data_IF_016787651717
#
_entry.id   IF_016787651717
#
_cell.length_a   1.000
_cell.length_b   1.000
_cell.length_c   1.000
_cell.angle_alpha   90.00
_cell.angle_beta   90.00
_cell.angle_gamma   90.00
#
_symmetry.space_group_name_H-M   'P 1'
#
loop_
_entity.id
_entity.type
_entity.pdbx_description
1 polymer ?
#
# COMPACT_ATOMS: atom_id res chain seq x y z
N UNK A 1 13.38 10.92 20.54
CA UNK A 1 14.17 10.02 19.16
C UNK A 1 13.21 9.15 18.72
N UNK A 2 13.15 9.05 17.31
CA UNK A 2 12.42 7.99 16.55
C UNK A 2 13.45 6.84 16.04
N UNK A 3 13.84 6.09 16.90
CA UNK A 3 15.08 5.20 16.15
C UNK A 3 14.11 3.76 15.48
N UNK A 4 15.24 3.01 14.77
CA UNK A 4 15.00 1.90 13.70
C UNK A 4 14.16 0.34 14.80
N UNK A 5 13.28 0.64 15.10
CA UNK A 5 12.78 -1.06 15.95
C UNK A 5 12.65 -2.21 14.85
N UNK A 6 12.95 -3.30 15.30
CA UNK A 6 12.84 -5.01 14.65
C UNK A 6 11.43 -4.82 13.79
N UNK A 7 10.51 -3.98 13.94
CA UNK A 7 8.90 -3.84 13.31
C UNK A 7 9.34 -2.99 12.12
N UNK A 8 10.04 -1.86 12.53
CA UNK A 8 10.20 -0.59 11.37
C UNK A 8 11.28 -0.97 10.44
N UNK A 9 12.17 -2.29 10.52
CA UNK A 9 13.03 -2.30 9.85
C UNK A 9 12.45 -3.54 9.01
N UNK A 10 11.81 -4.76 9.36
CA UNK A 10 11.27 -5.38 8.52
C UNK A 10 9.70 -4.67 7.51
N UNK A 11 9.16 -3.63 8.22
CA UNK A 11 8.68 -2.43 7.01
C UNK A 11 9.29 -2.00 6.01
N UNK A 12 10.64 -1.81 5.94
CA UNK A 12 11.48 -0.88 5.89
C UNK A 12 12.35 -1.73 4.53
N UNK A 13 12.64 -3.04 4.47
CA UNK A 13 13.70 -4.53 3.93
C UNK A 13 12.33 -4.52 3.23
N UNK A 14 11.48 -5.06 3.34
CA UNK A 14 10.21 -4.95 2.46
C UNK A 14 10.05 -4.37 1.45
N UNK A 15 9.49 -3.29 1.60
CA UNK A 15 9.48 -2.05 0.81
C UNK A 15 10.36 -1.52 -0.06
N UNK A 16 11.68 -1.43 0.63
CA UNK A 16 13.07 -1.39 -0.17
C UNK A 16 13.06 -2.48 -1.43
N UNK A 17 12.89 -3.96 -1.03
CA UNK A 17 13.05 -4.92 -1.97
C UNK A 17 11.97 -5.06 -3.37
N UNK A 18 10.73 -4.24 -3.05
CA UNK A 18 9.84 -3.75 -3.70
C UNK A 18 9.92 -2.82 -4.63
N UNK A 19 10.62 -1.66 -3.90
CA UNK A 19 11.13 -0.28 -4.80
C UNK A 19 12.49 0.41 -4.44
N UNK A 20 13.36 -0.14 -4.57
CA UNK A 20 14.82 0.39 -4.10
C UNK A 20 15.06 2.00 -3.91
N UNK A 21 13.90 2.96 -4.42
CA UNK A 21 13.66 4.45 -4.33
C UNK A 21 12.66 5.06 -3.60
N UNK A 22 12.02 3.91 -2.81
CA UNK A 22 10.57 3.91 -2.08
C UNK A 22 10.76 4.77 -0.86
N UNK A 23 10.04 5.86 -0.71
CA UNK A 23 9.84 6.97 0.24
C UNK A 23 9.35 6.07 1.23
N UNK A 24 9.34 6.23 2.57
CA UNK A 24 8.42 6.56 3.90
C UNK A 24 8.32 7.52 4.00
N UNK A 25 6.63 7.82 4.50
CA UNK A 25 5.85 8.97 5.00
C UNK A 25 6.10 8.82 6.71
N UNK A 26 6.43 9.11 7.26
CA UNK A 26 6.37 8.96 9.18
C UNK A 26 4.90 10.05 9.45
N UNK A 27 3.89 9.61 9.92
CA UNK A 27 2.66 10.34 10.91
C UNK A 27 2.83 10.50 12.40
N UNK A 28 3.60 11.19 12.74
CA UNK A 28 4.41 10.72 14.61
C UNK A 28 2.80 11.76 15.06
N UNK A 29 2.02 10.81 15.54
CA UNK A 29 1.21 11.45 16.25
C UNK A 29 1.40 11.09 17.55
N UNK A 30 1.11 11.51 19.06
CA UNK A 30 1.08 11.85 20.20
C UNK A 30 1.73 10.26 20.99
N UNK A 31 0.68 8.98 20.74
CA UNK A 31 0.95 7.96 21.37
C UNK A 31 1.42 6.61 20.35
N UNK A 32 1.24 7.13 19.10
CA UNK A 32 2.04 5.88 18.25
C UNK A 32 2.07 6.66 16.90
N UNK A 33 2.87 5.77 15.75
CA UNK A 33 3.23 6.46 14.58
C UNK A 33 3.25 5.39 13.60
N UNK A 34 2.56 6.24 12.43
CA UNK A 34 2.01 5.06 11.38
C UNK A 34 2.91 5.46 10.63
N UNK A 35 3.43 4.36 9.72
CA UNK A 35 4.65 4.28 8.73
C UNK A 35 3.65 4.47 7.54
N UNK A 36 3.99 4.76 6.36
CA UNK A 36 3.44 4.82 4.87
C UNK A 36 4.03 4.82 3.91
N UNK A 37 4.12 3.48 3.35
CA UNK A 37 4.62 3.46 1.97
C UNK A 37 3.84 3.41 0.60
N UNK A 38 4.70 3.23 -0.33
CA UNK A 38 4.15 3.10 -1.92
C UNK A 38 4.68 1.55 -2.56
N UNK A 39 3.80 0.55 -2.80
CA UNK A 39 4.51 -0.15 -3.78
C UNK A 39 3.95 0.12 -5.34
N UNK A 40 4.96 -0.40 -6.16
CA UNK A 40 5.20 0.08 -7.57
C UNK A 40 3.77 -0.38 -8.25
N UNK A 41 2.73 -0.60 -7.59
CA UNK A 41 1.68 -0.89 -8.19
C UNK A 41 0.47 -0.42 -8.02
N UNK A 42 0.72 1.12 -7.30
CA UNK A 42 -0.26 1.81 -6.68
C UNK A 42 -1.20 1.48 -5.72
N UNK A 43 -0.35 1.21 -5.18
CA UNK A 43 -1.06 0.69 -3.71
C UNK A 43 -0.49 1.15 -2.53
N UNK A 44 -1.09 1.73 -0.94
CA UNK A 44 -0.29 2.57 -0.44
C UNK A 44 -0.22 1.16 0.40
N UNK A 45 0.87 1.28 1.11
CA UNK A 45 0.54 0.30 2.63
C UNK A 45 1.31 0.84 4.08
N UNK A 46 0.81 0.51 4.86
CA UNK A 46 1.17 1.45 6.39
C UNK A 46 0.76 0.04 7.53
N UNK A 47 2.01 0.64 8.35
CA UNK A 47 2.20 -0.07 9.40
C UNK A 47 1.89 1.28 10.74
N UNK A 48 1.30 0.41 11.82
CA UNK A 48 0.96 1.68 12.80
C UNK A 48 1.92 0.83 13.96
N UNK A 49 2.48 1.91 15.06
CA UNK A 49 3.31 1.14 15.54
C UNK A 49 2.87 2.01 16.93
N UNK A 50 3.30 1.49 18.02
CA UNK A 50 2.79 2.05 19.49
C UNK A 50 4.11 2.06 20.48
N UNK A 51 4.56 3.65 20.63
CA UNK A 51 5.40 3.64 21.92
C UNK A 51 6.69 4.07 20.87
N UNK A 52 6.55 4.39 19.64
CA UNK A 52 7.99 5.39 18.89
C UNK A 52 8.12 6.92 18.88
N UNK A 53 6.63 7.02 19.89
CA UNK A 53 6.44 8.35 20.43
C UNK A 53 7.88 8.75 21.40
N UNK A 54 8.77 9.95 21.20
CA UNK A 54 9.53 9.91 22.23
C UNK A 54 9.54 9.90 23.65
N UNK A 55 9.36 8.76 24.17
CA UNK A 55 9.01 8.71 25.81
C UNK A 55 9.70 9.69 26.48
N UNK A 56 11.03 10.06 26.25
CA UNK A 56 11.66 10.85 27.07
C UNK A 56 12.57 12.14 26.68
N UNK A 57 11.65 12.56 26.26
CA UNK A 57 11.58 13.88 25.33
C UNK A 57 10.14 15.29 25.90
N UNK A 58 10.52 16.43 26.44
CA UNK A 58 9.24 17.08 26.34
C UNK A 58 9.86 17.71 24.97
N UNK A 59 8.75 18.18 24.11
CA UNK A 59 8.90 18.46 22.62
C UNK A 59 9.49 19.74 23.12
N UNK A 60 10.99 19.52 22.33
CA UNK A 60 11.58 20.80 22.00
C UNK A 60 11.12 21.66 21.23
N UNK A 61 11.08 22.79 22.02
CA UNK A 61 10.56 24.09 21.81
C UNK A 61 9.85 24.35 20.33
N UNK A 62 8.40 23.71 20.40
CA UNK A 62 7.95 24.58 19.10
C UNK A 62 7.66 23.72 18.51
N UNK A 63 7.90 21.92 18.15
CA UNK A 63 7.63 21.50 16.95
C UNK A 63 6.13 20.66 17.45
N UNK A 64 5.33 20.68 16.44
CA UNK A 64 4.20 20.19 17.08
C UNK A 64 3.82 18.53 17.35
N UNK A 65 3.28 18.26 18.35
CA UNK A 65 3.08 16.35 18.37
C UNK A 65 2.46 15.73 17.38
N UNK A 66 2.14 16.76 16.51
CA UNK A 66 1.58 15.75 15.30
C UNK A 66 2.35 16.37 14.22
N UNK A 67 2.90 15.57 13.60
CA UNK A 67 4.63 15.99 12.69
C UNK A 67 4.93 14.94 11.20
N UNK A 68 4.21 14.88 10.01
CA UNK A 68 4.55 15.04 9.35
C UNK A 68 6.17 14.70 8.64
N UNK A 69 7.10 13.34 8.17
CA UNK A 69 8.63 13.29 7.70
C UNK A 69 8.59 12.34 6.90
N UNK A 70 9.04 12.99 5.26
CA UNK A 70 9.11 11.74 4.43
C UNK A 70 10.56 11.86 4.19
N UNK A 71 10.91 10.11 4.22
CA UNK A 71 12.10 9.83 4.29
C UNK A 71 12.91 9.07 3.29
N UNK A 72 13.68 8.69 2.61
CA UNK A 72 14.13 7.46 1.62
C UNK A 72 14.07 6.10 2.62
N UNK A 73 13.17 5.14 2.44
CA UNK A 73 13.47 3.94 2.83
C UNK A 73 14.79 3.72 3.23
N UNK A 74 15.68 3.18 1.94
CA UNK A 74 16.52 2.66 1.85
C UNK A 74 17.85 3.31 2.48
N UNK A 75 17.46 4.99 3.14
CA UNK A 75 18.49 5.73 3.23
C UNK A 75 18.56 5.26 4.84
N UNK A 76 17.08 5.45 5.74
CA UNK A 76 16.79 5.04 6.88
C UNK A 76 17.12 3.48 7.20
N UNK A 77 16.94 2.66 6.56
CA UNK A 77 17.49 1.23 6.39
C UNK A 77 18.89 0.69 6.39
N UNK A 78 19.62 1.36 5.91
CA UNK A 78 21.13 1.66 6.05
C UNK A 78 21.76 2.59 7.13
N UNK A 79 21.12 3.55 7.74
CA UNK A 79 21.37 4.16 8.68
C UNK A 79 21.64 2.99 10.22
N UNK A 80 22.46 3.59 10.99
CA UNK A 80 22.66 2.67 12.26
C UNK A 80 21.00 2.77 13.04
N UNK A 81 20.86 1.51 13.68
CA UNK A 81 19.92 1.29 14.30
C UNK A 81 19.04 2.53 15.35
N UNK A 82 20.39 3.08 15.73
CA UNK A 82 20.09 4.38 17.14
C UNK A 82 20.28 5.50 16.72
N UNK A 83 20.35 5.98 15.57
CA UNK A 83 19.99 7.19 14.73
C UNK A 83 18.62 7.43 14.59
N UNK A 84 18.31 8.62 14.91
CA UNK A 84 16.96 9.62 14.67
C UNK A 84 16.65 9.79 13.38
N UNK A 85 15.54 8.99 13.13
CA UNK A 85 15.45 9.45 11.72
C UNK A 85 15.05 10.92 10.73
N UNK A 86 14.62 11.44 12.09
CA UNK A 86 14.55 13.40 11.84
C UNK A 86 16.12 13.39 11.30
N UNK A 87 17.08 13.16 11.39
CA UNK A 87 18.33 13.73 10.78
C UNK A 87 18.88 13.07 9.84
N UNK A 88 18.04 12.13 8.84
CA UNK A 88 17.73 12.16 7.60
C UNK A 88 17.63 12.91 6.64
N UNK A 89 17.97 12.58 5.32
CA UNK A 89 17.39 14.37 4.50
C UNK A 89 15.69 14.17 3.92
N UNK A 90 15.43 15.08 4.53
CA UNK A 90 13.60 15.17 4.03
C UNK A 90 13.30 15.14 3.09
N UNK A 91 12.66 14.48 2.42
CA UNK A 91 11.83 14.08 0.43
C UNK A 91 10.42 14.12 0.47
N UNK A 92 9.83 15.63 1.58
CA UNK A 92 8.32 15.44 1.89
C UNK A 92 7.95 15.98 0.31
N UNK A 93 8.55 17.10 -0.66
CA UNK A 93 8.45 17.66 -1.70
C UNK A 93 7.83 16.26 -2.50
N UNK A 94 8.33 14.75 -2.11
CA UNK A 94 8.77 13.09 -3.47
C UNK A 94 7.45 12.65 -2.89
N UNK A 95 6.59 13.70 -1.71
CA UNK A 95 5.26 13.05 -1.23
C UNK A 95 4.21 13.18 -2.04
N UNK A 96 3.89 12.96 -3.21
CA UNK A 96 2.01 13.34 -3.57
C UNK A 96 1.21 12.08 -3.92
N UNK A 97 0.81 10.99 -2.52
CA UNK A 97 -0.09 10.21 -2.68
C UNK A 97 -0.70 10.62 -1.89
N UNK A 98 -2.17 10.72 -1.49
CA UNK A 98 -2.95 11.23 -0.78
C UNK A 98 -3.18 9.72 -0.11
N UNK A 99 -3.59 9.91 1.29
CA UNK A 99 -3.68 9.15 2.45
C UNK A 99 -5.46 9.27 2.17
N UNK A 100 -5.77 7.17 2.88
CA UNK A 100 -6.92 7.09 2.93
C UNK A 100 -7.99 7.76 4.12
N UNK A 101 -8.95 8.16 4.06
CA UNK A 101 -9.85 9.17 5.45
C UNK A 101 -9.09 8.14 6.36
N UNK A 102 -9.69 8.90 7.64
CA UNK A 102 -9.24 7.99 8.92
C UNK A 102 -11.14 7.03 9.33
N UNK A 103 -11.68 7.96 8.69
CA UNK A 103 -13.34 6.83 9.04
C UNK A 103 -13.23 5.78 8.04
N UNK A 104 -13.31 4.67 8.63
CA UNK A 104 -13.15 3.59 7.81
C UNK A 104 -14.57 2.08 8.67
N UNK A 105 -15.09 1.31 7.21
CA UNK A 105 -15.54 0.66 8.16
C UNK A 105 -15.04 -0.36 7.70
N UNK A 106 -15.68 -1.75 8.49
CA UNK A 106 -15.10 -2.71 8.08
C UNK A 106 -16.21 -3.33 7.58
N UNK A 107 -15.73 -3.95 6.45
CA UNK A 107 -17.02 -4.96 5.59
C UNK A 107 -17.46 -6.29 6.14
N UNK A 108 -16.39 -7.05 6.05
CA UNK A 108 -16.08 -8.55 6.04
C UNK A 108 -14.73 -9.14 6.76
N UNK A 109 -14.37 -9.94 7.13
CA UNK A 109 -13.11 -10.51 7.39
C UNK A 109 -12.99 -11.91 6.69
N UNK A 110 -11.54 -12.32 6.04
CA UNK A 110 -11.01 -13.13 5.37
C UNK A 110 -10.25 -13.72 6.44
N UNK A 111 -9.90 -15.38 6.06
CA UNK A 111 -9.30 -16.26 6.90
C UNK A 111 -7.31 -15.99 5.99
N UNK A 112 -6.74 -15.20 7.24
CA UNK A 112 -4.98 -15.01 6.79
C UNK A 112 -4.57 -16.21 5.73
N UNK A 113 -4.84 -17.45 5.80
CA UNK A 113 -4.24 -18.35 5.09
C UNK A 113 -5.11 -18.52 4.12
N UNK A 114 -6.42 -18.71 3.62
CA UNK A 114 -7.33 -17.87 2.18
C UNK A 114 -6.72 -16.72 1.46
N UNK A 115 -6.65 -15.95 2.40
CA UNK A 115 -5.15 -14.16 1.37
C UNK A 115 -4.30 -14.63 1.28
N UNK A 116 -3.37 -15.43 1.48
CA UNK A 116 -1.99 -15.68 1.42
C UNK A 116 -2.01 -17.20 0.45
N UNK A 117 -3.54 -18.22 0.52
CA UNK A 117 -3.18 -18.96 -0.90
C UNK A 117 -3.70 -17.82 -2.25
N UNK A 118 -4.50 -17.44 -2.28
CA UNK A 118 -4.93 -16.44 -3.56
C UNK A 118 -3.47 -15.73 -3.56
N UNK A 119 -2.80 -14.99 -3.13
CA UNK A 119 -1.54 -14.54 -3.06
C UNK A 119 -0.44 -15.05 -3.94
N UNK A 120 -0.57 -16.86 -3.74
CA UNK A 120 0.77 -17.43 -3.84
C UNK A 120 0.39 -17.76 -5.41
N UNK A 121 -1.08 -18.11 -5.49
CA UNK A 121 -2.26 -19.11 -6.77
C UNK A 121 -1.31 -17.78 -7.97
N UNK A 122 -1.80 -16.48 -7.97
CA UNK A 122 -1.11 -15.23 -8.82
C UNK A 122 0.02 -15.34 -9.12
N UNK A 123 0.74 -15.26 -8.00
CA UNK A 123 2.34 -15.43 -8.37
C UNK A 123 2.70 -16.88 -9.05
N UNK A 124 2.22 -18.20 -8.86
CA UNK A 124 2.54 -19.23 -9.67
C UNK A 124 1.83 -19.03 -11.09
N UNK A 125 0.56 -18.60 -11.32
CA UNK A 125 0.13 -18.31 -12.79
C UNK A 125 1.10 -16.93 -13.49
N UNK A 126 1.68 -16.36 -12.60
CA UNK A 126 2.72 -15.51 -13.49
C UNK A 126 3.72 -16.08 -13.91
N UNK A 127 4.45 -16.80 -12.96
CA UNK A 127 5.19 -17.23 -13.18
C UNK A 127 5.42 -17.97 -14.79
N UNK A 128 3.96 -18.94 -14.86
CA UNK A 128 3.79 -19.99 -15.74
C UNK A 128 3.52 -19.37 -16.86
N UNK A 129 2.89 -18.17 -17.24
CA UNK A 129 2.62 -17.48 -18.41
C UNK A 129 4.19 -16.92 -18.76
N UNK A 130 4.99 -16.58 -18.03
CA UNK A 130 6.69 -16.29 -18.39
C UNK A 130 7.93 -17.36 -18.45
N UNK A 131 7.23 -18.29 -18.49
CA UNK A 131 7.73 -19.80 -19.38
C UNK A 131 7.08 -20.52 -20.25
N UNK A 132 6.24 -20.18 -20.40
CA UNK A 132 4.97 -21.43 -21.36
C UNK A 132 4.58 -20.01 -22.46
N UNK A 133 4.47 -18.70 -22.59
CA UNK A 133 3.75 -18.03 -23.02
C UNK A 133 2.15 -18.29 -23.04
N UNK A 134 0.92 -17.28 -23.74
CA UNK A 134 0.12 -17.31 -23.63
C UNK A 134 -0.76 -17.71 -24.88
N UNK A 135 -0.88 -19.33 -24.83
CA UNK A 135 -1.87 -19.36 -26.52
C UNK A 135 -0.69 -19.27 -27.68
N UNK A 136 0.62 -19.67 -27.39
CA UNK A 136 2.05 -19.47 -28.33
C UNK A 136 2.11 -17.76 -28.95
N UNK A 137 1.33 -16.91 -27.87
CA UNK A 137 1.69 -15.49 -28.44
C UNK A 137 3.11 -15.11 -27.19
N UNK A 138 3.82 -14.32 -27.53
CA UNK A 138 4.62 -14.01 -26.97
C UNK A 138 3.70 -12.44 -26.79
N UNK A 139 2.82 -12.78 -25.47
CA UNK A 139 2.14 -11.60 -24.68
C UNK A 139 3.21 -10.79 -24.10
N UNK A 140 4.07 -10.07 -23.77
CA UNK A 140 4.71 -8.76 -22.86
C UNK A 140 4.23 -8.85 -21.55
N UNK A 141 5.33 -9.93 -20.80
CA UNK A 141 5.13 -9.69 -19.70
C UNK A 141 4.64 -8.57 -18.50
N UNK A 142 4.79 -7.72 -18.96
CA UNK A 142 4.51 -6.50 -18.33
C UNK A 142 2.64 -6.39 -18.44
N UNK A 143 1.91 -6.47 -19.38
CA UNK A 143 1.08 -6.85 -19.72
C UNK A 143 0.20 -7.70 -19.06
N UNK A 144 1.10 -8.74 -18.86
CA UNK A 144 0.37 -9.85 -17.99
C UNK A 144 0.18 -9.70 -17.03
N UNK A 145 1.54 -9.02 -16.03
CA UNK A 145 1.20 -8.80 -14.46
C UNK A 145 0.16 -7.88 -14.47
N UNK A 146 -0.05 -6.74 -15.48
CA UNK A 146 -0.86 -5.58 -14.91
C UNK A 146 -2.30 -5.59 -15.21
N UNK A 147 -2.43 -7.27 -16.23
CA UNK A 147 -3.57 -7.88 -16.07
C UNK A 147 -4.13 -8.33 -14.73
N UNK A 148 -3.19 -9.11 -13.94
CA UNK A 148 -3.02 -9.67 -13.26
C UNK A 148 -3.34 -9.13 -11.49
N UNK A 149 -2.86 -7.93 -11.63
CA UNK A 149 -2.98 -7.11 -11.07
C UNK A 149 -4.70 -6.05 -10.99
N UNK A 150 -4.60 -5.96 -11.89
CA UNK A 150 -6.21 -5.45 -12.12
C UNK A 150 -7.52 -6.75 -12.05
N UNK A 151 -7.60 -8.16 -11.76
CA UNK A 151 -7.82 -8.92 -11.50
C UNK A 151 -8.67 -8.95 -10.28
N UNK A 152 -10.47 -8.98 -10.38
CA UNK A 152 -10.83 -9.04 -9.06
C UNK A 152 -10.63 -10.85 -8.15
N UNK A 153 -9.84 -10.62 -6.89
CA UNK A 153 -9.52 -11.44 -6.93
C UNK A 153 -10.67 -12.22 -5.32
N UNK A 154 -10.87 -11.14 -4.92
CA UNK A 154 -12.50 -11.18 -3.72
C UNK A 154 -13.71 -10.11 -4.02
N UNK A 155 -14.76 -10.60 -3.77
CA UNK A 155 -16.39 -9.88 -4.00
C UNK A 155 -16.66 -10.01 -2.17
N UNK A 156 -17.06 -9.18 -1.86
CA UNK A 156 -17.22 -8.39 -0.71
C UNK A 156 -18.80 -7.44 -0.47
N UNK A 157 -19.62 -8.39 -0.27
CA UNK A 157 -21.43 -7.75 -0.20
C UNK A 157 -21.55 -7.84 1.23
N UNK A 158 -21.55 -5.99 1.72
CA UNK A 158 -22.34 -5.83 2.93
C UNK A 158 -23.20 -5.01 2.61
N UNK A 159 -24.84 -5.58 2.83
CA UNK A 159 -25.82 -4.72 2.82
C UNK A 159 -26.35 -4.91 0.77
N UNK A 160 -26.47 -3.46 0.60
CA UNK A 160 -26.21 -2.89 -0.85
C UNK A 160 -25.17 -2.58 -1.21
N UNK A 161 -24.19 -2.65 -0.62
CA UNK A 161 -22.96 -2.44 -1.31
C UNK A 161 -22.17 -3.37 -1.64
N UNK A 162 -21.36 -3.50 -2.95
CA UNK A 162 -20.51 -4.61 -3.57
C UNK A 162 -19.31 -3.99 -3.46
N UNK A 163 -18.20 -4.57 -2.81
CA UNK A 163 -16.64 -3.94 -2.86
C UNK A 163 -15.83 -5.06 -3.77
N UNK A 164 -15.08 -4.77 -4.72
CA UNK A 164 -14.02 -5.90 -5.65
C UNK A 164 -13.14 -5.57 -5.20
N UNK A 165 -12.23 -6.02 -4.48
CA UNK A 165 -10.85 -6.41 -3.97
C UNK A 165 -9.66 -7.02 -5.32
N UNK A 166 -9.31 -5.87 -5.20
CA UNK A 166 -8.13 -6.56 -6.53
C UNK A 166 -6.98 -7.24 -6.47
N UNK A 167 -6.42 -7.96 -7.32
CA UNK A 167 -5.24 -8.68 -7.22
C UNK A 167 -4.19 -7.99 -6.29
N UNK A 168 -4.27 -6.68 -6.95
CA UNK A 168 -2.93 -5.92 -6.31
C UNK A 168 -2.96 -5.75 -4.76
N UNK A 169 -3.81 -5.44 -3.72
CA UNK A 169 -4.45 -5.49 -2.34
C UNK A 169 -3.79 -6.36 -2.06
N UNK A 170 -4.28 -7.98 -2.24
CA UNK A 170 -4.15 -9.18 -2.06
C UNK A 170 -2.32 -9.31 -2.09
N UNK A 171 -1.59 -9.08 -3.35
CA UNK A 171 -0.66 -8.75 -3.53
C UNK A 171 0.32 -8.14 -2.53
N UNK A 172 -0.11 -6.77 -2.32
CA UNK A 172 0.80 -6.23 -1.41
C UNK A 172 0.82 -6.42 0.37
N UNK A 173 -0.27 -6.77 0.40
CA UNK A 173 -0.43 -7.19 1.77
C UNK A 173 0.27 -8.94 1.99
N UNK A 174 0.40 -10.10 0.71
CA UNK A 174 1.16 -10.80 0.93
C UNK A 174 3.11 -10.45 0.73
N UNK A 175 3.64 -9.70 -0.02
CA UNK A 175 4.55 -9.27 -0.21
C UNK A 175 5.18 -8.54 0.51
N UNK A 176 4.60 -7.70 1.41
CA UNK A 176 4.61 -7.18 2.70
C UNK A 176 4.88 -7.89 4.00
N UNK A 177 4.49 -9.36 3.59
CA UNK A 177 3.87 -10.16 5.09
C UNK A 177 3.03 -9.44 6.14
N UNK A 178 1.96 -9.02 5.72
CA UNK A 178 1.77 -8.12 6.81
C UNK A 178 0.01 -9.39 7.23
N UNK A 179 0.05 -10.66 6.55
CA UNK A 179 -1.01 -11.57 6.81
C UNK A 179 -0.73 -12.75 7.84
N UNK A 180 -0.64 -12.73 8.87
CA UNK A 180 -0.63 -13.95 9.60
C UNK A 180 -1.41 -15.32 9.15
N UNK A 181 -1.15 -16.47 9.36
CA UNK A 181 -1.95 -17.46 8.85
C UNK A 181 -3.46 -17.42 9.73
N UNK A 182 -3.31 -17.42 11.03
CA UNK A 182 -3.78 -17.61 11.87
C UNK A 182 -4.84 -16.57 12.65
N UNK A 183 -4.47 -15.16 11.82
CA UNK A 183 -5.48 -14.53 12.47
C UNK A 183 -6.48 -13.59 10.66
N UNK A 184 -7.51 -13.33 11.04
CA UNK A 184 -8.23 -12.90 9.78
C UNK A 184 -7.95 -11.70 9.34
N UNK A 185 -8.11 -10.99 7.96
CA UNK A 185 -7.85 -9.86 7.16
C UNK A 185 -8.87 -9.57 7.00
N UNK A 186 -9.23 -8.08 7.31
CA UNK A 186 -10.35 -7.31 7.62
C UNK A 186 -10.84 -6.14 6.10
N UNK A 187 -11.20 -6.68 5.21
CA UNK A 187 -11.36 -6.07 4.17
C UNK A 187 -12.51 -5.01 4.81
N UNK A 188 -12.06 -3.31 4.12
CA UNK A 188 -12.22 -1.92 4.59
C UNK A 188 -12.40 -1.11 3.50
N UNK A 189 -13.79 -0.79 4.07
CA UNK A 189 -14.08 0.67 2.94
C UNK A 189 -13.74 2.35 3.70
N UNK A 190 -13.26 3.49 3.04
CA UNK A 190 -13.02 4.51 3.31
C UNK A 190 -13.52 5.83 2.35
N UNK A 191 -14.30 5.97 2.29
CA UNK A 191 -14.61 6.13 0.69
C UNK A 191 -14.49 6.01 -0.20
N UNK A 192 -13.46 6.56 -1.14
CA UNK A 192 -13.35 5.51 -2.68
C UNK A 192 -12.10 4.54 -2.19
N UNK A 193 -11.99 4.28 -1.07
CA UNK A 193 -10.53 3.60 -0.84
C UNK A 193 -11.30 2.29 -0.16
N UNK A 194 -10.42 1.43 -0.82
CA UNK A 194 -10.43 -0.07 -0.42
C UNK A 194 -9.48 -0.33 0.55
N UNK A 195 -9.56 -1.35 1.60
CA UNK A 195 -8.12 -1.51 2.53
C UNK A 195 -8.75 -2.74 2.67
N UNK A 196 -7.19 -3.86 2.91
CA UNK A 196 -6.95 -5.31 3.37
C UNK A 196 -6.17 -4.85 4.59
N UNK A 197 -6.53 -4.78 5.87
CA UNK A 197 -5.89 -4.51 7.33
C UNK A 197 -5.62 -5.63 7.55
N UNK A 198 -4.93 -6.02 7.99
CA UNK A 198 -3.48 -7.46 8.51
C UNK A 198 -3.34 -7.48 10.03
N UNK A 199 -2.99 -8.39 10.32
CA UNK A 199 -2.07 -8.64 11.41
C UNK A 199 -0.82 -7.70 11.65
N UNK A 200 0.23 -7.14 10.79
CA UNK A 200 0.89 -6.59 10.69
C UNK A 200 0.79 -5.34 9.58
N UNK A 201 0.17 -4.69 9.49
CA UNK A 201 -0.30 -3.99 8.42
C UNK A 201 -1.26 -3.95 7.84
N UNK A 202 -1.41 -2.53 7.09
CA UNK A 202 -3.00 -2.42 6.29
C UNK A 202 -2.07 -2.06 5.02
N UNK A 203 -2.76 -2.63 3.64
CA UNK A 203 -2.85 -1.98 2.15
C UNK A 203 -4.17 -1.22 1.77
N UNK A 204 -3.76 -0.12 1.50
CA UNK A 204 -5.31 0.48 0.78
C UNK A 204 -4.56 0.91 -0.97
N UNK A 205 -6.24 0.69 -1.84
CA UNK A 205 -6.20 0.77 -2.75
C UNK A 205 -7.06 1.96 -3.26
N UNK A 206 -7.46 2.63 -4.15
CA UNK A 206 -8.41 3.74 -4.71
C UNK A 206 -8.54 3.09 -6.55
N UNK A 207 -9.46 2.99 -6.84
CA UNK A 207 -10.11 2.74 -8.14
C UNK A 207 -9.11 4.42 -9.18
N UNK A 208 -8.49 4.30 -9.84
CA UNK A 208 -8.13 5.46 -10.37
C UNK A 208 -9.49 5.99 -11.27
N UNK A 209 -9.73 7.02 -10.68
CA UNK A 209 -11.18 7.66 -11.97
C UNK A 209 -10.03 8.16 -13.19
N UNK A 210 -10.40 6.87 -14.22
CA UNK A 210 -9.65 7.63 -15.58
C UNK A 210 -11.01 8.75 -16.13
N UNK A 211 -10.28 9.54 -16.24
CA UNK A 211 -10.83 10.89 -16.97
C UNK A 211 -11.47 9.93 -18.64
N UNK A 212 -12.75 9.73 -18.38
CA UNK A 212 -13.03 9.69 -19.21
C UNK A 212 -13.27 10.54 -19.79
N UNK A 213 -12.35 10.24 -21.15
CA UNK A 213 -12.03 11.34 -22.52
C UNK A 213 -13.40 10.49 -23.75
N UNK A 214 -14.89 11.34 -23.41
CA UNK A 214 -15.52 10.84 -24.06
C UNK A 214 -15.71 12.08 -25.78
N UNK A 215 -14.98 11.14 -26.39
CA UNK A 215 -14.68 12.04 -27.53
C UNK A 215 -15.99 13.08 -28.38
N UNK A 216 -15.53 14.25 -28.75
CA UNK A 216 -16.54 15.36 -28.65
C UNK A 216 -16.99 14.86 -30.35
N UNK A 217 -18.19 14.29 -30.50
CA UNK A 217 -18.91 13.81 -31.80
C UNK A 217 -19.01 15.11 -32.40
N UNK A 218 -17.65 15.17 -33.29
CA UNK A 218 -17.55 16.24 -34.59
C UNK A 218 -18.91 16.29 -35.41
N UNK A 219 -19.59 17.27 -34.71
CA UNK A 219 -21.21 17.32 -35.73
C UNK A 219 -20.77 18.17 -37.24
N UNK A 220 -20.13 18.19 -38.50
CA UNK A 220 -20.04 18.44 -39.26
C UNK A 220 -21.37 19.03 -40.13
N UNK A 221 -21.62 20.20 -40.04
CA UNK A 221 -22.61 20.91 -40.68
C UNK A 221 -22.17 21.19 -41.95
N UNK A 222 -23.18 20.23 -42.84
CA UNK A 222 -22.90 20.31 -44.34
C UNK A 222 -23.87 21.56 -44.20
N UNK A 223 -23.23 22.42 -44.77
CA UNK A 223 -24.24 24.12 -45.80
C UNK A 223 -24.18 23.47 -47.11
N UNK A 224 -25.42 23.15 -47.91
CA UNK A 224 -25.84 23.49 -49.11
C UNK A 224 -26.45 24.56 -49.59
#
# INVERSE_FOLDING_TARGET
MIGRSADVEAFLARLVRLDAAALVRLHVGATQTTLWGRVPWDVLVSRTLVGLSSADGEPADGEPLDSDLVVRASEWLTAPATSDVRTLTRRDAGWRTALPPLRREVLEAIPGEELRGLGMAAADTLRATETGGIAGRAVGARAVRDALLDHVAIVVSAGPRRVEVPQRLVQAVVRMGFAAADEPVRVLAAGQWIGLAAAYGTAWWRPSTGLGLTPAKRTVSHRG
#
